data_IF_262631617646
#
_entry.id   IF_262631617646
#
_cell.length_a   1.000
_cell.length_b   1.000
_cell.length_c   1.000
_cell.angle_alpha   90.00
_cell.angle_beta   90.00
_cell.angle_gamma   90.00
#
_symmetry.space_group_name_H-M   'P 1'
#
loop_
_entity.id
_entity.type
_entity.pdbx_description
1 polymer ?
#
# COMPACT_ATOMS: atom_id res chain seq x y z
N UNK A 1 -5.93 -3.16 -18.86
CA UNK A 1 -6.09 -3.65 -17.78
C UNK A 1 -5.88 -2.76 -16.52
N UNK A 2 -6.77 -2.19 -15.56
CA UNK A 2 -6.19 -1.62 -14.63
C UNK A 2 -6.25 -2.36 -12.73
N UNK A 3 -5.18 -2.46 -12.55
CA UNK A 3 -4.52 -2.82 -11.16
C UNK A 3 -4.66 -1.70 -9.87
N UNK A 4 -4.46 -1.83 -8.87
CA UNK A 4 -4.76 -1.16 -8.08
C UNK A 4 -3.61 -2.28 -6.91
N UNK A 5 -2.72 -0.91 -6.52
CA UNK A 5 -1.51 -1.89 -5.69
C UNK A 5 -1.55 -0.81 -4.55
N UNK A 6 -1.74 -1.63 -2.92
CA UNK A 6 -1.76 -1.35 -1.96
C UNK A 6 -0.56 -1.51 -1.20
N UNK A 7 -0.06 -0.35 -0.62
CA UNK A 7 1.67 -0.59 0.20
C UNK A 7 1.78 -0.11 0.85
N UNK A 8 1.99 -1.21 1.97
CA UNK A 8 2.17 -1.03 3.72
C UNK A 8 3.27 -1.33 4.37
N UNK A 9 3.89 -0.79 5.53
CA UNK A 9 5.05 -1.35 6.05
C UNK A 9 4.52 -2.48 6.77
N UNK A 10 5.76 -3.32 6.79
CA UNK A 10 5.74 -4.27 7.73
C UNK A 10 4.78 -4.18 9.08
N UNK A 11 4.78 -4.99 9.35
CA UNK A 11 3.99 -5.09 10.99
C UNK A 11 5.06 -5.17 12.14
N UNK A 12 5.95 -5.26 11.53
CA UNK A 12 6.89 -5.12 12.75
C UNK A 12 8.34 -3.50 12.40
N UNK A 13 7.47 -2.72 11.61
CA UNK A 13 8.26 -1.42 11.07
C UNK A 13 7.30 -0.64 11.86
N UNK A 14 8.07 0.51 12.73
CA UNK A 14 7.51 1.33 13.20
C UNK A 14 6.99 2.55 12.08
N UNK A 15 5.59 2.72 11.99
CA UNK A 15 4.88 3.89 11.27
C UNK A 15 5.05 4.93 11.85
N UNK A 16 5.67 6.31 11.60
CA UNK A 16 5.93 7.89 12.31
C UNK A 16 4.84 8.01 12.56
N UNK A 17 4.23 7.95 10.45
CA UNK A 17 3.00 9.00 10.26
C UNK A 17 1.95 8.83 10.72
N UNK A 18 1.52 7.32 10.57
CA UNK A 18 0.49 6.40 11.48
C UNK A 18 0.18 6.93 13.03
N UNK A 19 1.63 7.35 13.50
CA UNK A 19 1.47 7.55 15.25
C UNK A 19 1.20 8.73 15.58
N UNK A 20 1.80 10.12 14.21
CA UNK A 20 0.97 11.15 14.73
C UNK A 20 -0.08 11.09 14.46
N UNK A 21 -0.80 10.56 13.61
CA UNK A 21 -2.20 10.52 12.89
C UNK A 21 -3.44 10.41 14.34
N UNK A 22 -2.84 9.25 14.51
CA UNK A 22 -2.87 8.33 15.87
C UNK A 22 -3.29 9.15 16.95
N UNK A 23 -2.10 9.76 17.54
CA UNK A 23 -2.19 10.20 18.73
C UNK A 23 -3.17 12.06 18.47
N UNK A 24 -2.99 12.43 17.37
CA UNK A 24 -3.82 13.10 16.88
C UNK A 24 -5.43 13.29 17.46
N UNK A 25 -5.79 12.04 16.79
CA UNK A 25 -7.13 11.47 16.66
C UNK A 25 -7.49 11.01 18.07
N UNK A 26 -6.73 10.54 19.01
CA UNK A 26 -7.23 10.40 20.25
C UNK A 26 -7.30 12.26 21.39
N UNK A 27 -6.16 13.18 21.01
CA UNK A 27 -6.44 13.98 21.35
C UNK A 27 -7.84 14.87 20.91
N UNK A 28 -8.18 14.80 20.02
CA UNK A 28 -9.75 14.73 19.45
C UNK A 28 -10.46 14.41 20.08
N UNK A 29 -9.89 13.43 21.30
CA UNK A 29 -11.37 12.76 21.57
C UNK A 29 -11.77 11.32 21.19
N UNK A 30 -11.20 11.03 20.68
CA UNK A 30 -11.26 9.57 19.77
C UNK A 30 -10.44 8.61 20.78
N UNK A 31 -11.23 8.46 21.82
CA UNK A 31 -10.29 7.31 23.25
C UNK A 31 -10.36 5.90 22.59
N UNK A 32 -11.05 5.66 21.93
CA UNK A 32 -11.26 4.20 21.40
C UNK A 32 -10.97 3.91 20.48
N UNK A 33 -9.72 4.65 19.91
CA UNK A 33 -9.28 4.52 18.58
C UNK A 33 -7.70 3.48 19.29
N UNK A 34 -7.40 2.08 18.53
CA UNK A 34 -6.43 1.46 19.14
C UNK A 34 -5.37 1.65 18.61
N UNK A 35 -5.45 1.73 17.27
CA UNK A 35 -4.37 1.64 15.82
C UNK A 35 -4.88 2.04 14.72
N UNK A 36 -3.55 3.20 14.19
CA UNK A 36 -3.99 3.68 12.89
C UNK A 36 -2.50 2.90 12.08
N UNK A 37 -2.49 2.83 10.59
CA UNK A 37 -1.43 2.64 9.97
C UNK A 37 -1.95 3.04 9.14
N UNK A 38 -0.64 3.60 8.29
CA UNK A 38 -0.77 4.93 6.60
C UNK A 38 0.04 3.86 5.77
N UNK A 39 -0.08 4.33 4.51
CA UNK A 39 0.30 3.68 3.34
C UNK A 39 0.09 4.42 2.52
N UNK A 40 0.52 3.64 0.72
CA UNK A 40 0.04 3.95 -0.18
C UNK A 40 -0.30 2.74 -1.28
N UNK A 41 -1.06 3.69 -2.11
CA UNK A 41 -2.07 3.46 -3.30
C UNK A 41 -1.67 3.78 -4.46
N UNK A 42 -1.38 2.96 -5.96
CA UNK A 42 -1.56 3.10 -7.01
C UNK A 42 -2.37 3.02 -7.61
N UNK A 43 -2.70 3.05 -8.58
CA UNK A 43 -3.80 2.81 -9.51
C UNK A 43 -2.49 2.80 -11.10
N UNK A 44 -2.50 1.81 -11.94
CA UNK A 44 -1.96 1.78 -12.94
C UNK A 44 -2.79 0.73 -14.19
N UNK A 45 -2.66 1.59 -14.99
CA UNK A 45 -3.38 1.02 -16.33
C UNK A 45 -1.98 0.36 -17.40
N UNK A 46 -2.14 -1.25 -17.86
CA UNK A 46 -1.50 -1.76 -18.37
C UNK A 46 -2.18 -1.89 -19.70
N UNK A 47 -1.40 -1.53 -20.83
CA UNK A 47 -1.67 -1.74 -22.45
C UNK A 47 -1.58 -3.45 -22.39
N UNK A 48 -2.13 -4.12 -22.17
CA UNK A 48 -1.75 -5.87 -22.52
C UNK A 48 -3.35 -6.34 -22.86
N UNK A 49 -3.55 -7.60 -23.55
CA UNK A 49 -4.70 -8.33 -23.95
C UNK A 49 -4.81 -9.11 -22.70
N UNK A 50 -3.43 -9.91 -22.37
CA UNK A 50 -3.34 -11.05 -21.45
C UNK A 50 -3.28 -11.01 -19.81
N UNK A 51 -3.84 -10.89 -18.46
CA UNK A 51 -4.07 -10.57 -17.75
C UNK A 51 -2.87 -11.04 -17.22
N UNK A 52 -2.16 -12.47 -17.21
CA UNK A 52 -1.15 -12.79 -16.89
C UNK A 52 0.14 -12.05 -16.74
N UNK A 53 0.30 -11.91 -18.42
CA UNK A 53 1.49 -10.84 -18.68
C UNK A 53 1.67 -9.71 -17.78
N UNK A 54 -0.12 -8.75 -17.93
CA UNK A 54 -0.05 -7.47 -17.01
C UNK A 54 0.12 -7.46 -15.84
N UNK A 55 -0.02 -8.57 -15.30
CA UNK A 55 0.44 -8.67 -13.66
C UNK A 55 1.43 -8.83 -13.16
N UNK A 56 2.23 -9.38 -13.92
CA UNK A 56 3.81 -9.81 -14.12
C UNK A 56 4.34 -8.39 -14.40
N UNK A 57 4.04 -7.68 -15.26
CA UNK A 57 4.54 -6.24 -15.13
C UNK A 57 4.46 -5.75 -14.12
N UNK A 58 3.27 -5.48 -13.69
CA UNK A 58 2.57 -4.93 -12.35
C UNK A 58 3.21 -4.72 -11.45
N UNK A 59 3.64 -6.50 -10.94
CA UNK A 59 4.19 -6.69 -10.08
C UNK A 59 6.21 -6.61 -10.05
N UNK A 60 6.47 -6.49 -11.51
CA UNK A 60 8.11 -6.43 -11.45
C UNK A 60 8.41 -4.66 -11.66
N UNK A 61 7.11 -4.00 -11.61
CA UNK A 61 7.32 -2.45 -11.13
C UNK A 61 6.82 -2.16 -9.65
N UNK A 62 6.78 -2.61 -8.87
CA UNK A 62 6.22 -3.13 -7.45
C UNK A 62 7.59 -3.30 -7.14
N UNK A 63 8.26 -4.33 -7.14
CA UNK A 63 9.71 -4.69 -7.16
C UNK A 63 10.64 -4.04 -7.16
N UNK A 64 10.63 -3.21 -8.53
CA UNK A 64 11.81 -2.32 -8.76
C UNK A 64 11.73 -1.06 -8.49
N UNK A 65 10.53 -0.39 -8.19
CA UNK A 65 10.54 1.48 -7.34
C UNK A 65 9.40 1.40 -6.68
N UNK A 66 8.53 0.75 -7.16
CA UNK A 66 6.98 1.16 -5.80
C UNK A 66 7.02 0.80 -4.66
N UNK A 67 7.58 -0.46 -4.56
CA UNK A 67 7.83 -0.47 -2.75
C UNK A 67 9.18 -1.13 -2.47
N UNK A 68 9.53 -0.46 -1.47
CA UNK A 68 10.66 -1.37 -0.46
C UNK A 68 10.43 -2.22 0.19
N UNK A 69 11.04 -3.33 -0.73
CA UNK A 69 10.89 -4.97 -0.15
C UNK A 69 11.59 -5.00 1.47
N UNK A 70 12.49 -4.18 1.84
CA UNK A 70 13.10 -4.70 2.94
C UNK A 70 11.81 -4.13 4.23
N UNK A 71 11.04 -3.11 4.34
CA UNK A 71 10.20 -2.73 4.87
C UNK A 71 8.64 -2.46 4.94
N UNK A 72 8.32 -3.20 3.50
CA UNK A 72 6.71 -2.61 3.07
C UNK A 72 6.18 -3.94 2.62
N UNK A 73 5.28 -4.62 2.67
CA UNK A 73 4.76 -5.32 1.79
C UNK A 73 3.45 -4.46 0.81
N UNK A 74 3.15 -5.06 0.10
CA UNK A 74 2.25 -4.78 -0.86
C UNK A 74 1.39 -6.13 -1.66
N UNK A 75 -0.18 -5.37 -2.22
CA UNK A 75 -0.95 -6.45 -2.70
C UNK A 75 -1.54 -5.96 -4.09
N UNK A 76 -1.22 -6.58 -5.02
CA UNK A 76 -2.06 -5.90 -6.03
C UNK A 76 -3.54 -7.03 -6.43
N UNK A 77 -4.33 -5.93 -6.78
CA UNK A 77 -5.32 -6.87 -7.37
C UNK A 77 -5.91 -5.63 -8.84
N UNK A 78 -6.75 -6.89 -9.68
CA UNK A 78 -7.30 -6.56 -11.12
C UNK A 78 -7.89 -5.95 -10.67
N UNK A 79 -8.54 -4.47 -11.12
CA UNK A 79 -9.67 -3.40 -10.78
C UNK A 79 -10.81 -3.70 -12.23
N UNK A 80 -9.91 -3.77 -13.57
CA UNK A 80 -10.50 -4.04 -14.50
C UNK A 80 -10.17 -4.74 -15.64
#
# INVERSE_FOLDING_TARGET
>A
MKFSVTVTLKKDVLDPQGKVVQNTLINMGMNNLENIRQGKHFEIEVNDKDQNVAEKKVNEMCKKLLVNLIIEDYKINKIS
#
